data_IF_268901783869
#
_entry.id   IF_268901783869
#
_cell.length_a   1.000
_cell.length_b   1.000
_cell.length_c   1.000
_cell.angle_alpha   90.00
_cell.angle_beta   90.00
_cell.angle_gamma   90.00
#
_symmetry.space_group_name_H-M   'P 1'
#
loop_
_entity.id
_entity.type
_entity.pdbx_description
1 polymer ?
#
# COMPACT_ATOMS: atom_id res chain seq x y z
N UNK A 1 3.25 1.90 -8.58
CA UNK A 1 2.75 0.74 -9.17
C UNK A 1 1.56 0.77 -7.59
N UNK A 2 0.22 0.50 -7.51
CA UNK A 2 -0.51 0.68 -5.72
C UNK A 2 -1.29 -0.34 -6.13
N UNK A 3 -1.46 -1.37 -5.03
CA UNK A 3 -1.97 -2.09 -4.50
C UNK A 3 -2.99 -1.81 -3.34
N UNK A 4 -4.43 -2.29 -3.92
CA UNK A 4 -5.47 -1.71 -3.77
C UNK A 4 -6.50 -3.21 -3.02
N UNK A 5 -6.32 -3.39 -1.71
CA UNK A 5 -6.83 -5.01 -1.64
C UNK A 5 -8.43 -4.31 -1.09
N UNK A 6 -9.32 -5.22 -1.51
CA UNK A 6 -10.81 -4.98 -1.49
C UNK A 6 -11.03 -5.70 -0.69
N UNK A 7 -11.46 -5.29 0.43
CA UNK A 7 -12.23 -6.96 1.28
C UNK A 7 -13.18 -6.01 1.82
N UNK A 8 -14.42 -7.10 1.31
CA UNK A 8 -15.91 -7.33 1.43
C UNK A 8 -15.71 -8.04 2.82
N UNK A 9 -16.35 -7.15 3.93
CA UNK A 9 -17.12 -8.00 5.11
C UNK A 9 -17.68 -9.37 4.84
N UNK A 10 -16.87 -10.51 5.78
CA UNK A 10 -17.34 -11.78 6.41
C UNK A 10 -16.01 -12.52 7.15
N UNK A 11 -16.62 -12.56 8.78
CA UNK A 11 -15.86 -13.06 10.07
C UNK A 11 -14.69 -12.62 10.44
N UNK A 12 -14.41 -12.30 11.55
CA UNK A 12 -14.02 -11.79 12.34
C UNK A 12 -12.46 -12.33 12.47
N UNK A 13 -11.27 -12.38 11.53
CA UNK A 13 -10.57 -12.58 11.64
C UNK A 13 -9.53 -12.03 12.69
N UNK A 14 -9.17 -12.09 14.13
CA UNK A 14 -8.57 -11.54 14.72
C UNK A 14 -7.70 -10.31 14.17
N UNK A 15 -7.80 -9.20 14.32
CA UNK A 15 -6.88 -8.35 14.55
C UNK A 15 -6.00 -8.45 15.67
N UNK A 16 -4.85 -8.98 14.56
CA UNK A 16 -4.04 -8.91 15.94
C UNK A 16 -3.34 -7.04 16.21
N UNK A 17 -3.40 -6.64 17.22
CA UNK A 17 -2.98 -5.44 17.45
C UNK A 17 -1.27 -5.55 17.75
N UNK A 18 -1.28 -5.21 16.14
CA UNK A 18 0.24 -3.93 16.67
C UNK A 18 0.67 -3.80 14.68
N UNK A 19 1.29 -2.17 15.12
CA UNK A 19 1.60 -1.38 14.48
C UNK A 19 1.25 0.12 14.76
N UNK A 20 0.78 0.40 15.10
CA UNK A 20 0.51 2.06 15.70
C UNK A 20 1.86 2.70 16.87
N UNK A 21 2.30 1.89 16.98
CA UNK A 21 3.97 2.03 17.71
C UNK A 21 5.28 1.14 17.44
N UNK A 22 5.07 0.94 16.55
CA UNK A 22 6.69 0.25 16.35
C UNK A 22 7.47 1.04 14.96
N UNK A 23 8.38 1.38 15.09
CA UNK A 23 9.40 2.09 14.15
C UNK A 23 10.13 0.61 13.33
N UNK A 24 9.13 0.20 12.27
CA UNK A 24 9.37 -1.22 11.27
C UNK A 24 10.90 -0.95 10.78
N UNK A 25 11.84 -1.62 10.83
CA UNK A 25 12.86 -1.37 10.00
C UNK A 25 12.94 -1.17 8.25
N UNK A 26 13.61 -1.17 7.24
CA UNK A 26 13.52 -1.78 6.08
C UNK A 26 13.73 -3.18 5.83
N UNK A 27 14.51 -4.16 6.32
CA UNK A 27 14.29 -5.50 6.46
C UNK A 27 12.88 -5.85 6.47
N UNK A 28 12.05 -5.20 7.77
CA UNK A 28 10.90 -5.70 8.43
C UNK A 28 9.92 -5.39 7.26
N UNK A 29 10.29 -3.88 6.86
CA UNK A 29 9.10 -3.91 5.82
C UNK A 29 9.25 -4.69 3.97
N UNK A 30 10.25 -4.98 3.90
CA UNK A 30 10.78 -5.70 2.43
C UNK A 30 10.54 -7.19 3.13
N UNK A 31 10.40 -7.76 3.96
CA UNK A 31 9.80 -8.95 4.32
C UNK A 31 8.12 -9.04 4.24
N UNK A 32 7.92 -8.11 5.23
CA UNK A 32 6.12 -7.79 4.59
C UNK A 32 5.57 -7.80 3.10
N UNK A 33 6.26 -6.91 2.36
CA UNK A 33 6.02 -6.41 1.09
C UNK A 33 6.35 -7.91 0.39
N UNK A 34 7.25 -8.71 0.63
CA UNK A 34 7.44 -9.98 -0.02
C UNK A 34 6.23 -11.11 -0.22
N UNK A 35 5.94 -11.25 1.61
CA UNK A 35 4.82 -11.49 1.79
C UNK A 35 3.62 -11.26 0.98
N UNK A 36 3.30 -10.03 0.93
CA UNK A 36 2.14 -9.18 0.14
C UNK A 36 2.04 -9.71 -1.40
N UNK A 37 3.46 -9.53 -1.92
CA UNK A 37 3.63 -9.75 -3.49
C UNK A 37 3.45 -10.86 -3.93
N UNK A 38 3.32 -12.44 -3.07
CA UNK A 38 3.35 -13.56 -3.19
C UNK A 38 1.51 -13.07 -3.19
N UNK A 39 0.96 -13.04 -2.50
CA UNK A 39 -0.69 -12.96 -2.48
C UNK A 39 -1.59 -12.35 -2.85
N UNK A 40 -0.49 -11.07 -3.46
CA UNK A 40 -1.96 -9.93 -3.72
C UNK A 40 -1.78 -9.70 -5.05
N UNK A 41 -0.94 -9.94 -5.97
CA UNK A 41 -0.07 -9.20 -6.92
C UNK A 41 -0.99 -10.27 -8.15
N UNK A 42 -2.02 -10.42 -8.14
CA UNK A 42 -2.61 -11.17 -9.15
C UNK A 42 -4.37 -11.29 -9.14
N UNK A 43 -4.42 -10.00 -8.66
CA UNK A 43 -5.97 -9.25 -9.04
C UNK A 43 -6.27 -9.10 -10.40
N UNK A 44 -7.11 -9.17 -10.86
CA UNK A 44 -7.68 -9.10 -12.47
C UNK A 44 -8.09 -7.41 -12.39
N UNK A 45 -7.66 -6.37 -13.46
CA UNK A 45 -8.52 -5.56 -13.42
C UNK A 45 -10.29 -5.51 -12.90
N UNK A 46 -11.01 -4.63 -11.98
CA UNK A 46 -12.37 -4.63 -12.02
C UNK A 46 -12.93 -3.77 -13.03
N UNK A 47 -13.62 -4.55 -13.65
CA UNK A 47 -14.86 -3.75 -14.83
C UNK A 47 -15.74 -2.86 -14.33
N UNK A 48 -15.43 -1.92 -15.10
CA UNK A 48 -16.27 -0.71 -15.55
C UNK A 48 -17.80 -1.20 -14.46
N UNK A 49 -19.01 -1.99 -14.73
CA UNK A 49 -19.86 -2.28 -14.31
C UNK A 49 -19.83 -2.65 -12.79
N UNK A 50 -18.76 -2.67 -12.65
CA UNK A 50 -18.30 -3.95 -10.79
C UNK A 50 -17.98 -2.91 -9.94
N UNK A 51 -17.56 -1.74 -10.10
CA UNK A 51 -17.14 -0.70 -9.91
C UNK A 51 -18.35 -0.02 -8.58
N UNK A 52 -17.52 -0.31 -7.28
CA UNK A 52 -18.52 0.76 -6.11
C UNK A 52 -19.24 1.63 -6.84
N UNK A 53 -20.46 1.75 -6.67
CA UNK A 53 -21.10 3.43 -7.06
C UNK A 53 -21.06 3.81 -6.48
N UNK A 54 -21.35 3.62 -4.95
CA UNK A 54 -21.23 4.59 -4.15
C UNK A 54 -20.65 4.19 -2.66
N UNK A 55 -20.25 4.78 -1.56
CA UNK A 55 -19.78 5.04 -0.32
C UNK A 55 -18.16 4.58 -0.10
N UNK A 56 -17.18 4.85 1.27
CA UNK A 56 -16.33 5.38 1.39
C UNK A 56 -15.34 4.02 1.42
N UNK A 57 -14.20 3.82 0.52
CA UNK A 57 -13.40 2.76 1.21
C UNK A 57 -12.23 3.03 1.54
N UNK A 58 -11.75 2.80 2.75
CA UNK A 58 -10.11 2.77 3.16
C UNK A 58 -9.57 1.74 2.44
N UNK A 59 -8.24 1.59 1.34
CA UNK A 59 -7.37 0.31 1.22
C UNK A 59 -6.07 1.07 1.58
N UNK A 60 -5.48 -0.55 2.23
CA UNK A 60 -4.09 -0.23 2.78
C UNK A 60 -3.36 -1.58 2.14
N UNK A 61 -2.20 -1.02 1.84
CA UNK A 61 -1.67 -1.45 0.98
C UNK A 61 0.32 -1.16 1.47
N UNK A 62 0.78 -1.51 0.39
CA UNK A 62 2.31 -1.38 0.47
C UNK A 62 3.01 -1.38 -0.83
N UNK A 63 3.81 -0.56 -0.73
CA UNK A 63 4.30 0.44 -2.35
C UNK A 63 6.13 0.41 -2.37
N UNK A 64 6.34 -0.71 -3.45
CA UNK A 64 8.34 -0.35 -3.45
C UNK A 64 8.57 0.45 -4.79
N UNK A 65 9.63 0.99 -4.89
CA UNK A 65 10.09 1.25 -6.14
C UNK A 65 11.57 2.00 -5.52
N UNK A 66 12.30 2.65 -6.62
CA UNK A 66 13.67 2.73 -6.61
C UNK A 66 13.89 4.70 -6.91
N UNK A 67 14.74 5.57 -6.10
CA UNK A 67 15.09 6.66 -5.90
C UNK A 67 16.38 7.03 -6.36
N UNK A 68 16.78 7.66 -6.94
CA UNK A 68 18.65 8.45 -6.80
C UNK A 68 18.76 9.10 -5.44
N UNK A 69 19.95 8.66 -4.93
CA UNK A 69 20.30 9.57 -3.65
C UNK A 69 20.08 10.88 -3.86
N UNK A 70 20.75 11.23 -5.31
CA UNK A 70 21.00 12.55 -5.49
C UNK A 70 20.14 13.00 -7.22
N UNK A 71 19.75 14.30 -7.19
CA UNK A 71 19.10 14.55 -8.78
C UNK A 71 19.85 14.22 -10.07
N UNK A 72 21.21 13.54 -9.98
CA UNK A 72 21.85 13.31 -10.83
C UNK A 72 22.02 11.49 -11.36
N UNK A 73 20.88 10.81 -12.17
CA UNK A 73 21.20 9.81 -12.85
C UNK A 73 22.45 8.86 -12.31
N UNK A 74 23.47 9.30 -12.29
CA UNK A 74 24.41 8.87 -11.92
C UNK A 74 25.06 8.28 -10.70
N UNK A 75 23.83 8.45 -9.58
CA UNK A 75 24.16 7.96 -8.29
C UNK A 75 23.49 6.77 -7.89
N UNK A 76 23.96 6.70 -6.38
CA UNK A 76 23.38 5.11 -6.39
C UNK A 76 21.64 5.24 -6.63
N UNK A 77 21.38 3.80 -6.77
CA UNK A 77 20.01 3.58 -6.45
C UNK A 77 19.01 3.11 -4.98
N UNK A 78 18.32 3.64 -4.34
CA UNK A 78 18.00 3.65 -3.10
C UNK A 78 16.80 2.77 -3.63
N UNK A 79 16.66 1.74 -3.13
CA UNK A 79 15.46 0.85 -2.54
C UNK A 79 14.62 1.51 -1.85
N UNK A 80 13.32 1.56 -1.84
CA UNK A 80 12.45 1.49 -0.69
C UNK A 80 10.75 1.29 -0.75
N UNK A 81 10.53 0.79 0.20
CA UNK A 81 9.46 0.27 0.78
C UNK A 81 8.71 1.58 1.65
N UNK A 82 7.14 1.52 1.53
CA UNK A 82 6.44 2.26 1.68
C UNK A 82 4.82 1.67 2.13
N UNK A 83 4.37 2.13 3.66
CA UNK A 83 3.22 1.66 3.94
C UNK A 83 2.24 2.49 3.32
N UNK A 84 0.82 2.62 2.53
CA UNK A 84 -0.05 3.17 2.15
C UNK A 84 -1.05 3.18 2.11
N UNK A 85 -2.06 4.04 2.56
CA UNK A 85 -3.02 3.97 2.64
C UNK A 85 -3.96 5.15 2.52
N UNK A 86 -5.12 4.54 1.09
CA UNK A 86 -5.91 5.50 0.19
C UNK A 86 -7.31 5.13 0.71
N UNK A 87 -7.92 6.32 0.62
CA UNK A 87 -9.38 6.52 0.94
C UNK A 87 -10.25 7.16 -0.35
N UNK A 88 -10.77 6.40 -0.93
CA UNK A 88 -11.43 6.32 -1.74
C UNK A 88 -13.11 6.75 -1.73
N UNK A 89 -13.20 7.60 -2.10
CA UNK A 89 -14.57 8.33 -2.17
C UNK A 89 -15.50 8.31 -3.12
N UNK A 90 -16.25 6.82 -3.28
CA UNK A 90 -16.61 6.75 -4.99
C UNK A 90 -18.29 7.57 -5.33
N UNK A 91 -18.83 8.07 -3.63
CA UNK A 91 -19.72 9.46 -4.07
C UNK A 91 -19.17 10.98 -4.67
N UNK A 92 -18.61 10.67 -4.08
CA UNK A 92 -17.48 12.22 -5.09
C UNK A 92 -16.08 12.28 -5.75
N UNK A 93 -16.26 10.73 -6.46
CA UNK A 93 -15.23 10.28 -7.50
C UNK A 93 -13.93 11.23 -6.82
N UNK A 94 -13.57 10.92 -5.43
CA UNK A 94 -12.36 11.81 -5.12
C UNK A 94 -11.72 10.39 -4.43
N UNK A 95 -9.88 10.60 -4.22
CA UNK A 95 -9.14 9.56 -3.80
C UNK A 95 -8.11 10.72 -2.93
N UNK A 96 -7.89 9.93 -1.73
CA UNK A 96 -6.98 10.67 -0.29
C UNK A 96 -6.26 9.90 -0.31
N UNK A 97 -4.89 10.45 -0.29
CA UNK A 97 -4.39 9.52 0.59
C UNK A 97 -4.03 10.28 2.28
N UNK A 98 -4.18 9.29 3.20
CA UNK A 98 -4.37 9.61 4.55
C UNK A 98 -2.90 9.23 5.46
N UNK A 99 -2.71 7.92 4.90
CA UNK A 99 -0.87 7.48 5.62
C UNK A 99 0.15 7.25 4.76
N UNK A 100 1.37 7.50 4.97
CA UNK A 100 2.32 7.35 3.79
C UNK A 100 3.32 7.54 4.63
N UNK A 101 3.90 6.24 4.76
CA UNK A 101 5.44 5.89 5.55
C UNK A 101 6.30 4.95 5.05
N UNK A 102 7.45 6.11 4.86
CA UNK A 102 8.75 5.38 3.87
C UNK A 102 9.47 4.53 4.67
N UNK A 103 10.19 3.38 4.27
CA UNK A 103 11.83 2.62 4.78
C UNK A 103 12.51 2.57 3.48
N UNK A 104 14.13 3.13 3.91
CA UNK A 104 14.99 3.09 2.76
C UNK A 104 16.14 3.30 3.96
N UNK A 105 16.99 2.32 2.84
CA UNK A 105 18.33 2.44 3.76
C UNK A 105 19.18 3.49 2.90
N UNK A 106 20.05 4.59 3.96
CA UNK A 106 20.85 5.61 3.21
C UNK A 106 21.86 4.91 3.92
#
# INVERSE_FOLDING_TARGET
MFAIIAWGCSKDSEVTPDDNTGVRTFAEAKAKYEKLKEEGFRLPLTRQPNFPQSGTFTYKGMHSGEFFEKETTSSAKIEYYADVELTVDFNKSNIYRENFKLFYQS
#
